data_IF_063884207259
#
_entry.id   IF_063884207259
#
_cell.length_a   1.000
_cell.length_b   1.000
_cell.length_c   1.000
_cell.angle_alpha   90.00
_cell.angle_beta   90.00
_cell.angle_gamma   90.00
#
_symmetry.space_group_name_H-M   'P 1'
#
loop_
_entity.id
_entity.type
_entity.pdbx_description
1 polymer ?
#
# COMPACT_ATOMS: atom_id res chain seq x y z
N UNK A 1 15.80 -15.76 45.25
CA UNK A 1 15.20 -14.55 45.84
C UNK A 1 16.15 -12.99 45.70
N UNK A 2 15.48 -12.23 44.30
CA UNK A 2 16.44 -11.17 44.29
C UNK A 2 15.59 -10.18 43.79
N UNK A 3 15.68 -9.03 44.55
CA UNK A 3 14.44 -8.00 44.69
C UNK A 3 14.13 -7.02 43.10
N UNK A 4 13.11 -7.14 42.64
CA UNK A 4 12.43 -6.07 41.70
C UNK A 4 12.71 -4.76 42.90
N UNK A 5 13.84 -3.60 42.15
CA UNK A 5 13.11 -2.65 42.08
C UNK A 5 12.54 -1.98 41.86
N UNK A 6 11.24 -1.68 42.37
CA UNK A 6 10.26 -0.78 41.49
C UNK A 6 10.64 0.38 41.00
N UNK A 7 11.26 0.81 39.94
CA UNK A 7 11.46 1.58 39.07
C UNK A 7 9.65 2.03 38.78
N UNK A 8 9.01 3.05 39.57
CA UNK A 8 8.35 4.07 39.51
C UNK A 8 7.91 4.65 37.98
N UNK A 9 6.87 4.70 36.90
CA UNK A 9 6.30 5.23 36.03
C UNK A 9 6.63 4.18 34.54
N UNK A 10 5.95 3.89 34.52
CA UNK A 10 5.12 3.63 33.03
C UNK A 10 5.73 4.03 31.73
N UNK A 11 7.42 3.80 31.50
CA UNK A 11 7.51 4.09 30.55
C UNK A 11 8.16 3.08 29.42
N UNK A 12 8.09 3.02 28.26
CA UNK A 12 8.45 2.12 27.36
C UNK A 12 10.09 2.57 26.77
N UNK A 13 11.18 2.10 27.24
CA UNK A 13 12.74 2.64 26.37
C UNK A 13 12.59 1.93 25.08
N UNK A 14 12.88 2.94 24.05
CA UNK A 14 13.30 2.80 22.99
C UNK A 14 14.75 2.35 22.70
N UNK A 15 15.10 1.77 21.95
CA UNK A 15 16.94 1.76 22.02
C UNK A 15 17.20 1.87 20.27
N UNK A 16 17.45 3.00 20.14
CA UNK A 16 17.91 3.01 19.00
C UNK A 16 19.73 3.28 18.22
N UNK A 17 20.27 1.96 18.46
CA UNK A 17 21.89 2.01 18.72
C UNK A 17 22.23 2.73 17.65
N UNK A 18 23.44 3.53 18.27
CA UNK A 18 23.70 4.92 17.12
C UNK A 18 23.08 6.21 16.54
N UNK A 19 22.10 6.30 16.98
CA UNK A 19 21.14 7.11 17.01
C UNK A 19 21.88 8.26 17.61
N UNK A 20 21.70 9.54 16.35
CA UNK A 20 22.36 11.12 17.29
C UNK A 20 21.31 11.97 17.40
N UNK A 21 21.49 13.22 17.72
CA UNK A 21 20.64 14.25 17.57
C UNK A 21 20.96 15.30 16.27
N UNK A 22 20.43 16.21 16.16
CA UNK A 22 20.74 17.13 14.77
C UNK A 22 22.31 17.86 15.68
N UNK A 23 22.70 17.76 16.94
CA UNK A 23 23.86 18.40 17.64
C UNK A 23 24.46 17.12 17.89
N UNK A 24 24.67 16.06 17.03
CA UNK A 24 25.90 15.33 17.22
C UNK A 24 25.37 14.64 18.92
N UNK A 25 24.32 14.83 19.70
CA UNK A 25 24.29 13.88 21.32
C UNK A 25 23.68 12.81 21.15
N UNK A 26 23.71 11.79 21.96
CA UNK A 26 23.57 10.15 21.81
C UNK A 26 21.92 10.54 22.09
N UNK A 27 21.34 9.74 21.50
CA UNK A 27 19.75 9.61 21.09
C UNK A 27 19.20 8.26 21.30
N UNK A 28 20.72 7.09 21.74
CA UNK A 28 20.21 5.60 22.04
C UNK A 28 18.95 5.33 22.85
N UNK A 29 18.88 6.25 23.74
CA UNK A 29 17.52 5.84 24.15
C UNK A 29 16.84 6.76 24.39
N UNK A 30 15.24 6.53 23.96
CA UNK A 30 14.17 7.39 24.01
C UNK A 30 12.69 6.67 24.77
N UNK A 31 12.63 7.34 26.09
CA UNK A 31 11.34 6.70 27.19
C UNK A 31 10.18 8.09 26.98
N UNK A 32 9.08 6.86 26.28
CA UNK A 32 7.96 7.36 26.46
C UNK A 32 7.26 7.00 26.96
N UNK A 33 6.52 7.92 28.18
CA UNK A 33 5.79 7.83 29.35
C UNK A 33 3.94 7.52 28.79
N UNK A 34 3.63 6.16 28.80
CA UNK A 34 2.79 5.89 28.69
C UNK A 34 1.81 5.91 30.13
N UNK A 35 0.74 6.88 29.78
CA UNK A 35 0.25 6.64 31.35
C UNK A 35 -1.04 5.72 30.60
N UNK A 36 -0.56 4.48 31.76
CA UNK A 36 -1.45 3.27 31.82
C UNK A 36 -2.29 2.79 30.93
N UNK A 37 -1.86 2.24 29.63
CA UNK A 37 -2.31 0.80 28.35
C UNK A 37 -1.92 -0.14 29.14
N UNK A 38 -2.83 -0.60 29.77
CA UNK A 38 -3.18 -2.30 30.15
C UNK A 38 -2.06 -2.97 28.87
N UNK A 39 -1.37 -3.45 28.95
CA UNK A 39 -0.77 -4.37 28.32
C UNK A 39 -0.94 -4.80 26.85
N UNK A 40 -0.23 -4.53 25.48
CA UNK A 40 0.07 -4.60 24.35
C UNK A 40 -1.50 -4.61 23.47
N UNK A 41 -1.98 -3.45 23.29
CA UNK A 41 -3.35 -2.66 22.50
C UNK A 41 -2.99 -3.30 20.77
N UNK A 42 -2.25 -3.68 21.05
CA UNK A 42 -2.04 -4.09 18.48
C UNK A 42 -2.96 -4.38 18.60
N UNK A 43 -4.33 -5.44 19.33
CA UNK A 43 -5.44 -5.98 18.10
C UNK A 43 -6.75 -5.10 18.78
N UNK A 44 -6.89 -3.59 19.25
CA UNK A 44 -8.04 -2.94 19.86
C UNK A 44 -7.28 -1.57 18.75
N UNK A 45 -6.66 -1.85 18.44
CA UNK A 45 -5.66 -0.16 17.34
C UNK A 45 -5.96 -0.71 16.07
N UNK A 46 -5.58 -2.13 15.89
CA UNK A 46 -5.91 -2.92 14.21
C UNK A 46 -7.14 -2.82 14.12
N UNK A 47 -7.82 -3.40 14.88
CA UNK A 47 -9.05 -3.69 14.77
C UNK A 47 -9.87 -2.59 14.57
N UNK A 48 -9.95 -1.81 15.67
CA UNK A 48 -10.56 -0.46 15.10
C UNK A 48 -10.31 0.45 13.95
N UNK A 49 -9.12 -0.02 13.75
CA UNK A 49 -8.67 1.03 11.86
C UNK A 49 -9.16 0.61 11.05
N UNK A 50 -9.14 -1.18 11.16
CA UNK A 50 -9.38 -1.92 9.70
C UNK A 50 -10.95 -2.00 9.64
N UNK A 51 -11.77 -1.84 10.41
CA UNK A 51 -13.44 -2.14 10.37
C UNK A 51 -13.73 -0.76 10.09
N UNK A 52 -13.53 0.54 10.86
CA UNK A 52 -13.68 1.45 11.24
C UNK A 52 -13.45 2.94 9.91
N UNK A 53 -12.07 2.37 9.97
CA UNK A 53 -10.80 3.18 9.96
C UNK A 53 -11.33 4.60 10.61
N UNK A 54 -10.88 3.57 12.10
CA UNK A 54 -10.98 4.77 13.14
C UNK A 54 -9.41 6.05 13.57
N UNK A 55 -9.91 6.86 14.18
CA UNK A 55 -8.45 7.32 14.57
C UNK A 55 -8.36 6.19 15.76
N UNK A 56 -6.70 5.76 16.12
CA UNK A 56 -6.69 4.99 16.81
C UNK A 56 -6.26 5.30 18.26
N UNK A 57 -6.19 5.24 19.81
CA UNK A 57 -5.99 5.01 20.57
C UNK A 57 -4.46 5.63 20.81
N UNK A 58 -3.31 4.77 19.82
CA UNK A 58 -2.00 4.90 20.09
C UNK A 58 -1.89 6.41 19.61
N UNK A 59 -2.27 6.84 18.34
CA UNK A 59 -1.89 7.62 17.28
C UNK A 59 -2.44 9.27 18.36
N UNK A 60 -3.70 9.36 18.78
CA UNK A 60 -3.68 10.04 20.11
C UNK A 60 -2.98 10.76 21.23
N UNK A 61 -1.87 9.29 21.64
CA UNK A 61 -0.91 9.62 22.01
C UNK A 61 0.13 10.10 21.67
N UNK A 62 0.62 9.54 20.78
CA UNK A 62 1.94 9.61 19.77
C UNK A 62 1.63 11.68 19.36
N UNK A 63 0.08 12.28 18.86
CA UNK A 63 0.10 13.39 18.27
C UNK A 63 0.43 14.46 19.78
N UNK A 64 0.12 13.75 21.00
CA UNK A 64 0.41 15.12 22.24
C UNK A 64 2.17 14.59 22.09
N UNK A 65 2.78 13.67 22.29
CA UNK A 65 3.95 13.32 22.14
C UNK A 65 4.73 14.35 21.22
N UNK A 66 4.34 14.16 20.48
CA UNK A 66 5.00 15.39 18.97
C UNK A 66 4.88 16.43 19.13
N UNK A 67 3.78 17.15 19.31
CA UNK A 67 3.16 18.31 19.50
C UNK A 67 4.22 18.86 20.69
N UNK A 68 4.22 18.36 21.92
CA UNK A 68 5.56 18.48 23.01
C UNK A 68 6.41 18.78 22.63
N UNK A 69 6.92 17.75 21.87
CA UNK A 69 8.38 17.37 21.44
C UNK A 69 8.70 18.89 20.39
N UNK A 70 7.95 19.08 19.26
CA UNK A 70 7.84 20.00 18.50
C UNK A 70 7.84 21.48 19.34
N UNK A 71 7.40 21.55 20.71
CA UNK A 71 7.42 22.82 20.94
C UNK A 71 8.91 23.26 21.65
N UNK A 72 9.31 21.74 22.44
CA UNK A 72 10.85 22.16 22.48
C UNK A 72 11.45 22.55 21.41
N UNK A 73 11.40 21.77 20.15
CA UNK A 73 12.23 22.27 19.08
C UNK A 73 12.28 23.78 19.07
N UNK A 74 11.24 23.99 19.05
CA UNK A 74 11.14 25.55 18.78
C UNK A 74 11.50 26.13 19.37
N UNK A 75 11.87 26.14 20.73
CA UNK A 75 13.02 26.90 21.55
C UNK A 75 14.14 26.59 21.66
N UNK A 76 14.78 25.08 21.65
CA UNK A 76 15.68 24.54 22.08
C UNK A 76 16.79 24.64 20.50
N UNK A 77 16.13 23.81 19.64
CA UNK A 77 16.37 24.31 18.08
C UNK A 77 15.68 24.48 17.35
N UNK A 78 15.85 25.97 17.48
CA UNK A 78 14.80 26.72 16.40
C UNK A 78 14.51 26.41 14.68
N UNK A 79 15.85 25.82 14.37
CA UNK A 79 16.04 25.49 12.72
C UNK A 79 15.88 24.27 12.75
N UNK A 80 15.74 23.29 13.39
CA UNK A 80 15.32 21.59 13.74
C UNK A 80 14.23 21.61 12.97
N UNK A 81 14.11 20.29 11.70
CA UNK A 81 12.58 19.99 11.74
C UNK A 81 12.63 18.51 12.17
N UNK A 82 11.74 17.76 12.06
CA UNK A 82 11.33 16.51 12.81
C UNK A 82 11.03 15.59 11.23
N UNK A 83 11.64 14.32 10.71
CA UNK A 83 11.05 13.17 9.91
C UNK A 83 10.50 12.24 10.99
N UNK A 84 9.88 11.52 10.45
CA UNK A 84 8.63 10.80 11.37
C UNK A 84 8.79 9.48 10.40
N UNK A 85 8.89 8.35 11.02
CA UNK A 85 8.97 6.72 10.72
C UNK A 85 8.08 5.70 11.20
N UNK A 86 7.80 5.15 10.48
CA UNK A 86 6.86 4.10 11.21
C UNK A 86 6.72 2.60 10.51
N UNK A 87 6.54 1.41 10.86
CA UNK A 87 6.04 0.18 10.16
C UNK A 87 5.02 -0.69 10.75
N UNK A 88 4.35 -1.24 10.07
CA UNK A 88 2.92 -1.93 10.02
C UNK A 88 2.04 -1.15 11.28
N UNK A 89 1.75 -1.32 11.95
CA UNK A 89 1.06 -0.80 13.00
C UNK A 89 1.23 0.75 13.26
N UNK A 90 2.84 1.08 13.62
CA UNK A 90 3.34 2.23 13.52
C UNK A 90 3.19 3.36 12.30
N UNK A 91 3.04 2.66 11.02
CA UNK A 91 2.63 3.30 10.02
C UNK A 91 1.06 4.49 10.35
N UNK A 92 0.43 3.47 10.76
CA UNK A 92 -1.26 3.77 11.10
C UNK A 92 -0.82 4.91 12.26
N UNK A 93 0.05 5.01 13.44
CA UNK A 93 0.01 5.86 14.59
C UNK A 93 0.45 7.01 14.11
N UNK A 94 2.09 7.21 13.12
CA UNK A 94 2.57 8.33 12.58
C UNK A 94 1.98 9.03 11.95
N UNK A 95 0.83 8.35 10.77
CA UNK A 95 0.02 9.27 9.98
C UNK A 95 -0.90 10.24 10.86
N UNK A 96 -1.58 9.21 10.91
CA UNK A 96 -2.90 10.38 11.97
C UNK A 96 -2.33 10.84 13.08
N UNK A 97 -1.26 10.75 13.41
CA UNK A 97 -0.25 11.20 14.55
C UNK A 97 -0.13 13.30 13.98
N UNK A 98 0.55 12.64 12.71
CA UNK A 98 0.62 14.17 12.30
C UNK A 98 -0.51 14.78 11.31
N UNK A 99 -1.41 13.96 11.26
CA UNK A 99 -2.44 14.54 10.80
C UNK A 99 -3.27 15.47 11.83
N UNK A 100 -3.30 14.90 13.25
CA UNK A 100 -3.89 15.23 14.26
C UNK A 100 -2.94 16.88 15.00
N UNK A 101 -2.11 17.16 14.37
CA UNK A 101 -0.86 17.77 14.97
C UNK A 101 -1.74 19.55 14.90
N UNK A 102 -1.65 20.18 15.55
CA UNK A 102 -1.65 22.16 15.44
C UNK A 102 -1.12 22.19 14.00
N UNK A 103 -1.75 22.79 13.29
CA UNK A 103 -1.62 23.80 11.75
C UNK A 103 0.06 24.13 12.15
N UNK A 104 -0.09 25.00 12.89
CA UNK A 104 1.52 25.56 13.19
C UNK A 104 2.67 24.30 13.25
N UNK A 105 2.74 23.24 13.80
CA UNK A 105 3.65 22.32 13.39
C UNK A 105 3.75 21.38 12.79
N UNK A 106 2.60 21.62 11.15
CA UNK A 106 3.06 21.04 10.43
C UNK A 106 4.41 21.30 9.43
N UNK A 107 4.76 22.82 9.75
CA UNK A 107 5.61 23.51 9.07
C UNK A 107 6.93 22.73 9.87
N UNK A 108 6.86 22.15 11.17
CA UNK A 108 8.06 21.14 11.90
C UNK A 108 8.25 20.07 11.20
N UNK A 109 7.45 19.59 10.07
CA UNK A 109 7.45 18.16 9.64
C UNK A 109 8.29 18.30 8.52
N UNK A 110 9.70 17.59 8.51
CA UNK A 110 10.24 17.03 7.53
C UNK A 110 10.26 16.50 6.66
N UNK A 111 9.60 15.06 7.00
CA UNK A 111 9.34 14.17 6.43
C UNK A 111 8.91 12.97 6.98
N UNK A 112 7.83 12.13 6.21
CA UNK A 112 6.73 10.99 7.34
C UNK A 112 7.10 9.98 6.01
N UNK A 113 7.83 8.82 6.52
CA UNK A 113 8.55 7.89 5.77
C UNK A 113 7.87 6.86 6.35
N UNK A 114 7.13 6.01 5.53
CA UNK A 114 5.79 4.72 6.20
C UNK A 114 6.48 3.18 5.67
N UNK A 115 7.05 2.12 6.53
CA UNK A 115 7.23 0.99 5.90
C UNK A 115 6.22 0.18 6.19
N UNK A 116 5.31 -0.95 4.85
CA UNK A 116 4.83 -2.13 5.12
C UNK A 116 3.45 -2.10 5.93
N UNK A 117 2.30 -0.76 5.96
CA UNK A 117 1.99 -0.33 6.58
C UNK A 117 0.57 0.14 5.76
N UNK A 118 -0.72 0.01 5.87
CA UNK A 118 -2.08 0.06 5.19
C UNK A 118 -2.21 1.09 4.71
N UNK A 119 -2.88 1.34 3.71
CA UNK A 119 -3.15 3.11 3.51
C UNK A 119 -4.38 3.62 4.40
N UNK A 120 -4.43 4.57 4.95
CA UNK A 120 -4.84 5.46 5.79
C UNK A 120 -5.91 6.60 5.33
N UNK A 121 -6.01 6.58 4.01
CA UNK A 121 -6.76 8.10 3.38
C UNK A 121 -8.12 8.08 4.39
N UNK A 122 -9.28 6.79 4.02
CA UNK A 122 -10.56 6.69 4.43
C UNK A 122 -10.68 7.04 6.29
N UNK A 123 -9.82 6.81 6.60
CA UNK A 123 -9.61 6.82 8.32
C UNK A 123 -9.17 8.58 8.10
N UNK A 124 -8.63 9.13 7.89
CA UNK A 124 -8.08 10.51 7.62
C UNK A 124 -9.23 11.10 7.42
N UNK A 125 -9.83 10.95 6.59
CA UNK A 125 -11.07 11.32 5.60
C UNK A 125 -12.44 11.71 6.87
N UNK A 126 -12.23 10.38 7.78
CA UNK A 126 -13.35 10.30 8.52
C UNK A 126 -12.43 10.95 9.96
N UNK A 127 -11.38 11.88 9.97
CA UNK A 127 -11.26 12.76 11.44
C UNK A 127 -11.63 14.13 10.93
N UNK A 128 -10.98 15.21 11.24
CA UNK A 128 -11.24 16.51 11.43
C UNK A 128 -10.78 17.03 10.29
N UNK A 129 -11.56 18.22 9.94
CA UNK A 129 -10.80 18.82 8.71
C UNK A 129 -9.96 19.24 8.73
N UNK A 130 -9.34 19.82 10.04
CA UNK A 130 -7.94 20.20 9.85
C UNK A 130 -6.79 18.99 9.33
N UNK A 131 -6.97 17.77 10.20
CA UNK A 131 -6.57 16.44 9.53
C UNK A 131 -6.50 16.54 8.31
N UNK A 132 -7.19 16.51 7.79
CA UNK A 132 -7.27 16.48 6.33
C UNK A 132 -6.74 17.05 5.79
N UNK A 133 -6.70 18.46 5.64
CA UNK A 133 -5.92 19.91 5.16
C UNK A 133 -4.49 19.50 5.61
N UNK A 134 -3.82 19.04 6.74
CA UNK A 134 -2.35 18.37 7.25
C UNK A 134 -1.88 17.97 6.37
N UNK A 135 -2.78 16.41 6.02
CA UNK A 135 -2.15 15.46 5.20
C UNK A 135 -2.02 15.99 3.63
N UNK A 136 -2.60 16.77 3.36
CA UNK A 136 -3.00 17.42 2.12
C UNK A 136 -2.11 18.17 1.46
N UNK A 137 -1.73 19.15 2.38
CA UNK A 137 -0.35 20.38 2.63
C UNK A 137 1.15 19.43 2.65
N UNK A 138 1.06 18.39 3.60
CA UNK A 138 2.01 17.24 3.67
C UNK A 138 2.26 16.34 1.61
N UNK A 139 1.12 15.63 1.46
CA UNK A 139 1.41 15.52 -0.12
C UNK A 139 1.68 16.43 -1.21
N UNK A 140 1.29 17.40 -0.99
CA UNK A 140 1.37 18.41 -2.33
C UNK A 140 2.98 18.97 -1.93
N UNK A 141 3.00 19.06 -1.06
CA UNK A 141 5.05 19.30 -0.53
C UNK A 141 5.85 17.91 -0.61
N UNK A 142 5.43 17.41 -1.10
CA UNK A 142 6.11 15.56 -1.37
C UNK A 142 6.74 15.28 -0.43
N UNK A 143 6.58 15.22 1.12
CA UNK A 143 6.56 15.04 2.42
C UNK A 143 6.00 13.44 2.68
N UNK A 144 5.12 13.00 2.37
CA UNK A 144 4.60 12.10 2.65
C UNK A 144 4.98 10.27 1.59
N UNK A 145 6.27 9.57 2.03
CA UNK A 145 6.49 7.80 1.48
C UNK A 145 6.07 7.08 2.12
N UNK A 146 5.12 5.96 1.15
CA UNK A 146 5.33 4.79 1.93
C UNK A 146 5.89 3.29 0.86
N UNK A 147 6.57 2.72 1.78
CA UNK A 147 7.25 1.71 1.56
C UNK A 147 6.88 0.03 1.61
N UNK A 148 6.13 -0.31 0.28
CA UNK A 148 5.72 -1.27 0.67
C UNK A 148 5.59 -2.43 0.05
N UNK A 149 6.06 -3.62 0.12
CA UNK A 149 5.65 -5.02 -0.49
C UNK A 149 4.45 -5.47 -0.55
N UNK A 150 4.59 -5.70 -1.91
CA UNK A 150 3.28 -6.59 -2.67
C UNK A 150 2.67 -7.72 -2.25
N UNK A 151 3.70 -8.26 -1.82
CA UNK A 151 3.08 -9.72 -0.86
C UNK A 151 2.61 -9.21 0.21
N UNK A 152 3.01 -8.09 1.05
CA UNK A 152 2.34 -7.69 2.28
C UNK A 152 1.28 -7.80 2.67
N UNK A 153 0.08 -8.32 3.01
CA UNK A 153 -1.20 -8.21 3.36
C UNK A 153 -1.65 -6.67 4.06
N UNK A 154 -0.54 -6.63 5.06
CA UNK A 154 -1.00 -5.35 6.43
C UNK A 154 -0.47 -4.19 5.65
N UNK A 155 0.46 -4.32 4.08
CA UNK A 155 0.82 -3.33 3.77
C UNK A 155 -0.32 -2.60 2.65
N UNK A 156 -0.85 -3.46 1.84
CA UNK A 156 -1.80 -4.01 0.58
C UNK A 156 -3.51 -3.45 1.60
N UNK A 157 -3.41 -3.78 2.82
CA UNK A 157 -4.81 -3.44 2.92
C UNK A 157 -5.07 -1.98 2.79
N UNK A 158 -6.22 -1.56 1.80
CA UNK A 158 -7.13 -0.31 1.99
C UNK A 158 -6.80 0.82 0.70
N UNK A 159 -5.32 -0.18 -0.14
CA UNK A 159 -4.93 0.14 -1.56
C UNK A 159 -5.92 0.03 -2.70
N UNK A 160 -7.14 -0.56 -2.97
CA UNK A 160 -7.88 -0.76 -4.00
C UNK A 160 -9.42 -0.34 -3.74
N UNK A 161 -9.60 1.06 -2.97
CA UNK A 161 -10.52 1.59 -2.71
C UNK A 161 -10.98 2.88 -4.02
N UNK A 162 -12.00 2.21 -4.62
CA UNK A 162 -12.67 3.02 -5.62
C UNK A 162 -12.81 4.64 -5.14
N UNK A 163 -12.25 5.45 -6.03
CA UNK A 163 -12.24 7.11 -5.93
C UNK A 163 -11.51 7.30 -4.66
N UNK A 164 -10.54 6.74 -4.37
CA UNK A 164 -9.88 7.08 -2.86
C UNK A 164 -8.58 6.77 -2.97
N UNK A 165 -7.86 8.29 -3.55
CA UNK A 165 -6.24 8.89 -3.93
C UNK A 165 -5.55 7.76 -2.52
N UNK A 166 -4.36 7.18 -2.71
CA UNK A 166 -3.65 6.40 -1.66
C UNK A 166 -3.11 8.28 -1.25
N UNK A 167 -2.52 7.87 0.05
CA UNK A 167 -1.82 8.99 1.12
C UNK A 167 -0.33 8.94 0.51
N UNK A 168 0.28 10.07 -0.05
CA UNK A 168 1.47 10.34 -0.25
C UNK A 168 2.01 9.86 -1.43
N UNK A 169 3.32 9.53 -1.57
CA UNK A 169 4.49 8.76 -2.71
C UNK A 169 4.20 7.15 -2.43
N UNK A 170 3.86 6.01 -3.18
CA UNK A 170 4.08 5.07 -2.41
C UNK A 170 4.75 3.96 -3.51
N UNK A 171 5.90 3.49 -3.17
CA UNK A 171 7.40 2.93 -3.63
C UNK A 171 6.76 1.57 -3.12
N UNK A 172 6.35 0.52 -4.20
CA UNK A 172 6.54 -0.72 -4.42
C UNK A 172 8.28 -1.25 -4.16
N UNK A 173 8.31 -1.66 -3.46
CA UNK A 173 9.62 -2.80 -3.12
C UNK A 173 10.11 -3.88 -3.80
N UNK A 174 11.08 -4.10 -4.59
CA UNK A 174 11.69 -5.80 -4.70
C UNK A 174 12.16 -6.25 -3.54
N UNK A 175 11.04 -7.27 -3.07
CA UNK A 175 11.37 -8.32 -2.36
C UNK A 175 12.17 -8.89 -1.76
N UNK A 176 13.33 -9.25 -0.95
CA UNK A 176 14.00 -10.89 -0.69
C UNK A 176 13.76 -11.70 -1.34
N UNK A 177 12.99 -12.02 -1.29
CA UNK A 177 12.23 -13.45 -1.09
C UNK A 177 10.53 -13.16 -1.44
N UNK A 178 10.02 -14.55 -2.19
CA UNK A 178 9.11 -14.56 -2.65
C UNK A 178 7.86 -15.44 -1.37
N UNK A 179 8.26 -14.52 -0.53
CA UNK A 179 6.84 -15.25 0.50
C UNK A 179 5.96 -14.66 1.23
N UNK A 180 5.17 -14.74 1.70
CA UNK A 180 3.85 -14.45 2.22
C UNK A 180 4.05 -14.01 3.73
N UNK A 181 2.75 -13.34 3.67
CA UNK A 181 2.99 -12.48 5.63
C UNK A 181 2.73 -13.67 6.85
N UNK A 182 3.00 -14.84 6.14
CA UNK A 182 2.69 -16.19 6.96
C UNK A 182 3.80 -16.98 7.20
N UNK A 183 4.35 -16.52 6.41
CA UNK A 183 5.96 -17.52 6.12
C UNK A 183 6.84 -17.31 7.08
N UNK A 184 6.50 -17.14 8.32
CA UNK A 184 7.19 -16.92 9.58
C UNK A 184 8.86 -17.97 9.64
N UNK A 185 9.00 -18.68 8.79
CA UNK A 185 10.66 -19.63 9.38
C UNK A 185 11.84 -18.60 9.00
N UNK A 186 12.73 -18.92 9.78
CA UNK A 186 14.22 -18.37 9.79
C UNK A 186 14.87 -17.90 8.50
N UNK A 187 14.41 -19.09 7.22
CA UNK A 187 15.10 -19.02 6.09
C UNK A 187 14.63 -18.17 5.46
N UNK A 188 13.37 -17.72 5.02
CA UNK A 188 12.70 -16.41 4.15
C UNK A 188 12.42 -15.44 4.97
N UNK A 189 11.39 -15.63 6.15
CA UNK A 189 10.78 -14.69 6.89
C UNK A 189 9.55 -14.06 5.77
N UNK A 190 8.90 -13.36 6.69
CA UNK A 190 7.80 -13.03 6.43
C UNK A 190 7.46 -11.69 5.70
N UNK A 191 6.73 -11.69 4.53
CA UNK A 191 6.73 -10.64 3.77
C UNK A 191 6.71 -9.48 4.53
N UNK A 192 5.86 -9.34 5.37
CA UNK A 192 5.68 -7.83 6.18
C UNK A 192 6.95 -7.54 7.28
N UNK A 193 8.48 -8.19 7.45
CA UNK A 193 9.42 -8.31 8.37
C UNK A 193 9.75 -6.76 7.93
N UNK A 194 10.05 -5.97 8.37
CA UNK A 194 10.98 -4.89 8.37
C UNK A 194 12.21 -5.29 7.63
N UNK A 195 12.44 -4.97 6.22
CA UNK A 195 13.46 -5.41 5.49
C UNK A 195 13.90 -6.35 5.15
N UNK A 196 12.38 -6.80 4.61
CA UNK A 196 12.31 -7.88 3.33
C UNK A 196 12.37 -7.17 2.26
N UNK A 197 13.11 -6.27 1.86
CA UNK A 197 13.43 -5.65 0.56
C UNK A 197 14.35 -5.80 0.25
N UNK A 198 14.85 -5.58 -1.01
CA UNK A 198 16.26 -5.77 -1.49
C UNK A 198 16.99 -3.95 -1.52
N UNK A 199 18.12 -3.66 -1.39
CA UNK A 199 18.81 -2.22 -1.40
C UNK A 199 20.07 -2.73 -2.25
N UNK A 200 20.06 -1.36 -3.17
CA UNK A 200 20.99 -1.02 -4.19
C UNK A 200 22.77 -1.08 -3.23
N UNK A 201 23.69 -1.01 -3.84
CA UNK A 201 24.94 -1.13 -3.63
C UNK A 201 25.07 0.17 -2.66
N UNK A 202 24.21 1.65 -3.43
CA UNK A 202 24.67 2.49 -2.99
C UNK A 202 23.98 2.71 -1.45
N UNK A 203 22.94 1.65 -0.85
CA UNK A 203 22.30 2.01 0.13
C UNK A 203 20.80 2.04 0.07
N UNK A 204 20.35 2.45 -1.05
CA UNK A 204 19.09 3.10 -1.70
C UNK A 204 18.30 1.69 -1.54
N UNK A 205 17.05 1.60 -1.21
CA UNK A 205 16.16 0.74 -1.79
C UNK A 205 15.67 0.37 -3.24
N UNK A 206 15.96 -0.89 -3.44
CA UNK A 206 15.44 -1.32 -5.11
C UNK A 206 14.02 -1.17 -4.93
N UNK A 207 13.76 -0.66 -5.82
CA UNK A 207 12.47 -0.24 -6.58
C UNK A 207 11.82 -0.85 -7.61
N UNK A 208 10.36 -1.36 -7.46
CA UNK A 208 9.83 -1.68 -8.76
C UNK A 208 9.38 -1.11 -9.45
N UNK A 209 9.66 -1.50 -10.89
CA UNK A 209 8.98 -0.20 -11.82
C UNK A 209 7.83 -1.10 -13.25
N UNK A 210 7.24 -0.58 -13.78
CA UNK A 210 6.22 -1.19 -14.60
C UNK A 210 6.81 -1.65 -15.26
N UNK A 211 8.08 -1.33 -16.16
CA UNK A 211 9.01 -2.01 -17.76
C UNK A 211 9.23 -3.18 -17.20
N UNK A 212 9.89 -3.33 -16.09
CA UNK A 212 10.35 -4.76 -15.05
C UNK A 212 10.13 -5.25 -14.35
N UNK A 213 9.27 -4.63 -13.49
CA UNK A 213 9.16 -5.70 -12.40
C UNK A 213 7.02 -4.70 -12.39
N UNK A 214 6.18 -4.97 -13.74
CA UNK A 214 5.13 -4.86 -13.61
C UNK A 214 4.21 -6.05 -12.98
N UNK A 215 4.84 -7.23 -12.70
CA UNK A 215 4.35 -8.37 -12.18
C UNK A 215 4.27 -8.19 -10.19
N UNK A 216 5.29 -7.30 -10.13
CA UNK A 216 5.19 -6.34 -8.42
C UNK A 216 3.52 -5.95 -8.57
N UNK A 217 3.40 -5.22 -9.56
CA UNK A 217 1.93 -4.00 -9.17
C UNK A 217 0.56 -5.13 -9.20
N UNK A 218 0.99 -5.70 -10.46
CA UNK A 218 -0.24 -6.95 -10.46
C UNK A 218 -0.30 -7.74 -9.03
N UNK A 219 0.65 -8.45 -8.88
CA UNK A 219 0.63 -8.81 -7.52
C UNK A 219 -0.15 -7.88 -6.08
N UNK A 220 0.53 -7.07 -6.04
CA UNK A 220 -0.29 -6.03 -5.08
C UNK A 220 -1.73 -5.56 -5.30
N UNK A 221 -2.25 -5.68 -6.47
CA UNK A 221 -3.29 -5.66 -6.68
C UNK A 221 -4.07 -6.97 -6.61
N UNK A 222 -3.71 -7.71 -7.09
CA UNK A 222 -4.59 -8.84 -6.71
C UNK A 222 -4.56 -9.43 -5.00
N UNK A 223 -3.44 -8.71 -4.52
CA UNK A 223 -3.53 -9.23 -2.77
C UNK A 223 -4.57 -8.60 -2.27
N UNK A 224 -4.75 -7.10 -2.73
CA UNK A 224 -5.64 -5.81 -2.28
C UNK A 224 -6.94 -6.35 -2.69
N UNK A 225 -7.10 -7.20 -3.81
CA UNK A 225 -8.92 -7.53 -4.15
C UNK A 225 -9.01 -8.75 -2.87
N UNK A 226 -8.09 -9.86 -3.19
CA UNK A 226 -7.85 -10.57 -2.60
C UNK A 226 -8.51 -10.07 -0.42
N UNK A 227 -7.62 -9.46 -0.38
CA UNK A 227 -8.32 -9.12 1.22
C UNK A 227 -9.37 -8.46 1.38
N UNK A 228 -9.96 -7.65 0.25
CA UNK A 228 -11.22 -7.39 0.43
C UNK A 228 -12.47 -8.07 0.21
N UNK A 229 -12.29 -9.39 -0.37
CA UNK A 229 -13.51 -10.02 -0.77
C UNK A 229 -13.76 -11.35 0.68
N UNK A 230 -12.31 -11.76 0.92
CA UNK A 230 -12.33 -12.65 2.23
C UNK A 230 -12.08 -11.46 3.33
N UNK A 231 -12.54 -10.62 3.70
CA UNK A 231 -13.16 -9.30 4.56
C UNK A 231 -14.97 -9.57 4.41
N UNK A 232 -14.53 -9.22 3.22
CA UNK A 232 -16.54 -9.44 3.20
C UNK A 232 -17.19 -10.42 2.85
N UNK A 233 -16.44 -11.80 2.84
CA UNK A 233 -16.91 -13.05 3.26
C UNK A 233 -17.24 -13.21 4.84
N UNK A 234 -15.87 -12.65 5.63
CA UNK A 234 -16.31 -12.91 6.64
C UNK A 234 -16.91 -12.00 7.50
N UNK A 235 -17.51 -10.61 7.18
CA UNK A 235 -17.97 -10.08 7.63
C UNK A 235 -19.68 -10.09 7.53
N UNK A 236 -20.21 -10.78 6.22
CA UNK A 236 -21.14 -11.94 5.83
C UNK A 236 -21.82 -12.85 7.23
N UNK A 237 -20.78 -13.59 7.36
CA UNK A 237 -20.92 -15.02 7.97
C UNK A 237 -20.73 -15.07 9.27
N UNK A 238 -20.13 -13.53 10.18
CA UNK A 238 -20.21 -13.27 11.62
C UNK A 238 -21.39 -12.39 12.25
N UNK A 239 -22.13 -11.54 11.21
CA UNK A 239 -23.11 -10.44 11.68
C UNK A 239 -22.43 -9.53 12.34
N UNK A 240 -20.74 -9.05 12.47
CA UNK A 240 -20.17 -8.54 13.11
C UNK A 240 -18.77 -7.61 12.18
N UNK A 241 -18.52 -6.42 12.97
CA UNK A 241 -17.66 -6.14 12.04
C UNK A 241 -15.76 -6.49 12.01
N UNK A 242 -15.11 -7.22 11.42
CA UNK A 242 -14.01 -7.53 11.11
C UNK A 242 -13.24 -7.06 10.41
N UNK A 243 -12.07 -7.07 11.37
CA UNK A 243 -10.80 -6.32 11.55
C UNK A 243 -9.66 -6.92 10.20
N UNK A 244 -8.23 -6.43 10.12
CA UNK A 244 -7.44 -7.27 9.41
C UNK A 244 -6.71 -8.50 10.40
N UNK A 245 -6.44 -7.43 12.05
CA UNK A 245 -5.69 -8.60 12.96
C UNK A 245 -7.35 -9.53 13.62
N UNK A 246 -8.64 -8.94 13.39
CA UNK A 246 -9.85 -10.67 13.45
C UNK A 246 -9.77 -10.85 11.77
N UNK A 247 -9.21 -10.76 11.01
CA UNK A 247 -9.44 -11.14 9.50
C UNK A 247 -8.35 -12.82 10.06
N UNK A 248 -7.53 -12.04 10.28
CA UNK A 248 -6.00 -13.66 10.31
C UNK A 248 -7.12 -14.09 11.81
N UNK A 249 -7.35 -14.23 12.40
CA UNK A 249 -8.15 -14.82 13.84
C UNK A 249 -9.46 -15.60 13.35
N UNK A 250 -10.68 -14.36 12.19
CA UNK A 250 -11.88 -15.49 11.87
C UNK A 250 -11.36 -16.27 10.97
N UNK A 251 -10.41 -15.98 9.88
CA UNK A 251 -9.96 -16.54 8.52
C UNK A 251 -9.23 -17.98 9.59
N UNK A 252 -8.37 -18.22 10.19
CA UNK A 252 -7.79 -19.02 11.38
C UNK A 252 -8.94 -19.79 11.83
N UNK A 253 -9.87 -19.36 12.37
CA UNK A 253 -10.80 -19.99 12.90
C UNK A 253 -12.00 -20.63 12.07
N UNK A 254 -12.23 -20.34 10.72
CA UNK A 254 -12.56 -21.11 9.52
C UNK A 254 -11.58 -22.01 9.00
N UNK A 255 -11.45 -23.04 9.05
CA UNK A 255 -10.04 -24.14 8.27
C UNK A 255 -10.37 -24.29 7.04
N UNK A 256 -11.66 -24.05 6.67
CA UNK A 256 -12.03 -23.64 4.90
C UNK A 256 -11.57 -22.42 4.61
N UNK A 257 -12.17 -21.79 5.38
CA UNK A 257 -12.25 -20.21 4.38
C UNK A 257 -10.45 -19.81 4.15
N UNK A 258 -9.55 -20.22 5.77
CA UNK A 258 -8.58 -20.15 5.74
C UNK A 258 -7.79 -21.06 4.51
N UNK A 259 -7.60 -21.93 4.01
CA UNK A 259 -7.42 -22.67 3.16
C UNK A 259 -7.74 -22.22 1.85
N UNK A 260 -9.03 -21.49 1.37
CA UNK A 260 -8.92 -20.90 0.22
C UNK A 260 -8.22 -19.87 0.46
N UNK A 261 -7.98 -19.32 1.06
CA UNK A 261 -7.06 -17.99 0.93
C UNK A 261 -5.91 -18.16 0.99
N UNK A 262 -5.15 -18.91 1.89
CA UNK A 262 -3.85 -19.18 1.35
C UNK A 262 -3.55 -20.06 0.07
N UNK A 263 -4.41 -20.16 -0.85
CA UNK A 263 -4.34 -20.69 -1.78
C UNK A 263 -4.45 -20.15 -2.98
N UNK A 264 -5.08 -18.76 -2.61
CA UNK A 264 -5.40 -18.15 -3.35
C UNK A 264 -4.28 -17.16 -3.06
N UNK A 265 -3.70 -16.91 -2.09
CA UNK A 265 -2.52 -16.45 -1.82
C UNK A 265 -1.21 -16.32 -2.32
N UNK A 266 -1.02 -18.11 -2.37
CA UNK A 266 -0.04 -18.67 -2.84
C UNK A 266 0.16 -18.82 -4.33
N UNK A 267 -0.72 -18.52 -5.36
CA UNK A 267 -1.09 -18.75 -6.32
C UNK A 267 -0.36 -17.74 -6.69
N UNK A 268 -0.72 -15.96 -6.54
CA UNK A 268 -0.20 -14.57 -6.69
C UNK A 268 1.11 -14.58 -6.64
N UNK A 269 1.61 -15.35 -5.13
CA UNK A 269 3.11 -15.27 -4.79
C UNK A 269 4.18 -16.15 -5.80
N UNK A 270 3.54 -17.25 -6.27
CA UNK A 270 3.98 -17.95 -7.31
C UNK A 270 3.76 -17.47 -8.69
N UNK A 271 3.46 -16.82 -9.25
CA UNK A 271 3.00 -16.37 -10.72
C UNK A 271 4.24 -15.44 -10.74
N UNK A 272 3.92 -14.71 -9.43
CA UNK A 272 5.01 -13.18 -9.32
C UNK A 272 6.53 -13.77 -9.15
N UNK A 273 6.56 -15.09 -8.64
CA UNK A 273 7.92 -15.58 -8.53
C UNK A 273 8.51 -16.24 -10.04
N UNK A 274 7.39 -16.51 -10.77
CA UNK A 274 7.86 -17.20 -12.03
C UNK A 274 8.35 -15.97 -12.96
N UNK A 275 7.54 -15.04 -12.90
CA UNK A 275 7.61 -13.85 -13.73
C UNK A 275 8.88 -13.14 -13.66
N UNK A 276 9.29 -13.26 -12.43
CA UNK A 276 10.19 -12.40 -11.94
C UNK A 276 11.99 -13.02 -12.53
N UNK A 277 12.00 -14.27 -13.07
CA UNK A 277 13.20 -15.22 -13.30
C UNK A 277 12.79 -15.35 -15.09
N UNK A 278 12.29 -14.38 -15.32
CA UNK A 278 12.31 -14.50 -16.92
C UNK A 278 13.70 -14.18 -17.65
N UNK A 279 14.11 -12.92 -17.36
CA UNK A 279 15.76 -12.44 -17.77
C UNK A 279 16.85 -13.00 -17.53
N UNK A 280 16.61 -14.29 -16.12
CA UNK A 280 17.92 -15.13 -16.09
C UNK A 280 17.65 -16.51 -16.85
N UNK A 281 16.15 -16.71 -16.75
CA UNK A 281 16.17 -17.64 -17.87
C UNK A 281 16.11 -18.02 -19.18
N UNK A 282 16.37 -16.20 -19.82
CA UNK A 282 16.54 -16.22 -20.98
C UNK A 282 17.66 -16.16 -21.25
N UNK A 283 18.71 -15.29 -20.74
CA UNK A 283 20.36 -15.74 -20.58
C UNK A 283 20.66 -16.64 -20.00
N UNK A 284 20.43 -17.35 -19.35
CA UNK A 284 20.73 -18.74 -19.34
C UNK A 284 20.89 -19.62 -20.74
N UNK A 285 19.83 -19.77 -21.26
CA UNK A 285 19.14 -20.16 -22.51
C UNK A 285 19.97 -19.40 -23.74
N UNK A 286 20.23 -18.33 -23.77
CA UNK A 286 21.81 -17.75 -25.07
C UNK A 286 22.76 -18.11 -24.54
N UNK A 287 23.15 -18.61 -23.19
CA UNK A 287 24.56 -18.99 -22.93
C UNK A 287 24.26 -20.43 -23.58
N UNK A 288 23.66 -21.26 -23.50
CA UNK A 288 23.29 -22.37 -23.49
C UNK A 288 24.19 -23.13 -25.18
N UNK A 289 22.49 -21.56 -25.62
CA UNK A 289 22.55 -21.89 -27.25
C UNK A 289 23.89 -21.78 -28.10
N UNK A 290 24.96 -21.01 -27.75
CA UNK A 290 26.34 -20.74 -27.78
C UNK A 290 26.86 -21.94 -28.06
N UNK A 291 26.61 -22.75 -27.25
CA UNK A 291 27.64 -23.95 -27.24
C UNK A 291 26.88 -25.10 -28.18
N UNK A 292 25.66 -25.24 -28.03
CA UNK A 292 24.75 -26.49 -28.41
C UNK A 292 24.94 -26.52 -29.99
N UNK A 293 24.67 -27.83 -30.56
CA UNK A 293 24.67 -28.21 -32.12
C UNK A 293 23.61 -29.24 -32.14
N UNK A 294 23.30 -29.30 -33.24
CA UNK A 294 22.19 -30.66 -33.76
C UNK A 294 20.99 -30.24 -33.22
N UNK A 295 20.10 -31.47 -33.19
CA UNK A 295 18.96 -31.67 -32.17
C UNK A 295 18.32 -30.64 -30.62
N UNK A 296 20.17 -30.64 -30.11
CA UNK A 296 20.09 -29.56 -28.89
C UNK A 296 20.21 -28.40 -29.05
N UNK A 297 20.37 -27.78 -29.80
CA UNK A 297 20.28 -26.48 -30.75
C UNK A 297 18.65 -26.01 -30.70
N UNK A 298 17.75 -27.28 -31.16
CA UNK A 298 16.95 -27.09 -31.86
C UNK A 298 15.80 -26.65 -30.51
N UNK A 299 16.03 -27.84 -29.84
CA UNK A 299 14.90 -28.00 -28.41
C UNK A 299 15.47 -26.30 -27.51
N UNK A 300 16.56 -25.96 -27.66
CA UNK A 300 16.89 -24.89 -26.39
C UNK A 300 16.48 -23.25 -27.83
N UNK A 301 16.09 -23.53 -28.93
CA UNK A 301 15.82 -22.21 -29.66
C UNK A 301 14.18 -22.44 -29.54
N UNK A 302 13.16 -23.99 -29.49
CA UNK A 302 12.12 -23.90 -28.78
C UNK A 302 11.94 -23.20 -27.83
N UNK A 303 12.54 -23.78 -26.28
CA UNK A 303 12.79 -23.30 -25.14
C UNK A 303 12.71 -21.73 -25.18
N UNK A 304 13.72 -21.17 -25.85
CA UNK A 304 14.05 -19.58 -26.07
C UNK A 304 12.39 -19.22 -26.62
N UNK A 305 12.21 -19.49 -27.69
CA UNK A 305 10.83 -18.91 -28.00
C UNK A 305 9.58 -19.16 -26.84
N UNK A 306 9.57 -20.29 -26.49
CA UNK A 306 8.40 -20.10 -25.57
C UNK A 306 8.35 -19.41 -24.70
N UNK A 307 10.02 -19.31 -23.88
CA UNK A 307 10.07 -18.48 -22.85
C UNK A 307 9.33 -17.04 -23.00
N UNK A 308 9.97 -16.22 -24.48
CA UNK A 308 9.81 -15.11 -24.91
C UNK A 308 7.98 -14.76 -25.61
N UNK A 309 7.74 -15.83 -25.71
CA UNK A 309 6.26 -16.17 -25.59
C UNK A 309 5.57 -15.71 -24.39
N UNK A 310 5.95 -16.68 -23.40
CA UNK A 310 5.43 -16.51 -22.20
C UNK A 310 5.21 -15.04 -21.83
N UNK A 311 6.24 -14.50 -21.85
CA UNK A 311 6.81 -13.15 -21.08
C UNK A 311 5.68 -12.34 -22.24
N UNK A 312 5.80 -12.34 -23.62
CA UNK A 312 4.28 -11.38 -24.52
C UNK A 312 3.11 -11.53 -23.52
N UNK A 313 3.11 -12.83 -23.55
CA UNK A 313 1.52 -12.99 -23.08
C UNK A 313 1.40 -12.77 -21.60
N UNK A 314 2.18 -12.70 -20.85
CA UNK A 314 2.40 -12.50 -18.72
C UNK A 314 1.93 -11.02 -18.94
N UNK A 315 3.05 -10.10 -19.99
CA UNK A 315 2.90 -8.58 -19.88
C UNK A 315 1.28 -8.12 -20.40
N UNK A 316 1.19 -8.38 -21.39
CA UNK A 316 -0.44 -7.88 -21.88
C UNK A 316 -1.31 -8.10 -21.09
N UNK A 317 -1.55 -9.72 -20.18
CA UNK A 317 -2.60 -9.66 -19.09
C UNK A 317 -2.43 -8.74 -17.82
N UNK A 318 -0.62 -8.44 -17.68
CA UNK A 318 -0.15 -7.54 -16.55
C UNK A 318 -0.77 -6.50 -16.89
N UNK A 319 -0.56 -5.39 -17.61
CA UNK A 319 -1.21 -4.16 -18.23
C UNK A 319 -2.94 -4.34 -18.26
N UNK A 320 -3.40 -5.48 -19.14
CA UNK A 320 -4.52 -5.51 -19.38
C UNK A 320 -5.55 -5.06 -17.80
N UNK A 321 -5.22 -5.77 -16.76
CA UNK A 321 -5.54 -5.50 -15.26
C UNK A 321 -5.09 -4.72 -14.92
N UNK A 322 -3.95 -4.05 -14.90
CA UNK A 322 -3.65 -2.67 -14.54
C UNK A 322 -4.34 -1.44 -14.65
N UNK A 323 -5.03 -2.02 -16.37
CA UNK A 323 -5.07 -0.41 -16.79
C UNK A 323 -6.87 -0.06 -16.90
N UNK A 324 -7.09 -1.80 -16.87
CA UNK A 324 -8.12 -1.83 -16.44
C UNK A 324 -8.90 -1.26 -14.67
N UNK A 325 -8.16 -1.35 -13.88
CA UNK A 325 -8.29 -0.86 -12.74
C UNK A 325 -8.07 0.50 -12.73
N UNK A 326 -6.82 0.68 -13.24
CA UNK A 326 -6.76 2.48 -13.73
C UNK A 326 -8.02 2.99 -13.78
N UNK A 327 -8.52 2.90 -15.07
CA UNK A 327 -9.81 3.42 -15.72
C UNK A 327 -10.95 3.03 -14.67
N UNK A 328 -10.53 2.00 -14.24
CA UNK A 328 -12.49 1.99 -13.38
C UNK A 328 -12.13 3.70 -11.95
N UNK A 329 -10.69 3.16 -11.50
CA UNK A 329 -10.45 4.51 -10.03
C UNK A 329 -10.72 5.72 -11.00
N UNK A 330 -10.54 6.52 -12.32
CA UNK A 330 -10.63 7.31 -12.87
C UNK A 330 -12.09 7.39 -13.70
N UNK A 331 -13.13 6.05 -13.27
CA UNK A 331 -14.12 6.39 -13.81
C UNK A 331 -14.60 6.91 -12.56
N UNK A 332 -14.39 6.35 -11.28
CA UNK A 332 -15.30 6.71 -9.89
C UNK A 332 -14.67 7.36 -9.24
N UNK A 333 -13.74 8.41 -9.91
CA UNK A 333 -13.49 9.68 -9.41
C UNK A 333 -14.35 10.77 -9.88
N UNK A 334 -14.41 10.66 -11.19
CA UNK A 334 -15.30 11.70 -12.18
C UNK A 334 -16.82 10.86 -11.64
N UNK A 335 -17.13 10.13 -11.17
CA UNK A 335 -18.61 9.68 -10.76
C UNK A 335 -18.69 10.49 -9.22
N UNK A 336 -17.75 10.46 -8.67
CA UNK A 336 -17.66 11.19 -7.03
C UNK A 336 -17.62 12.75 -7.38
N UNK A 337 -17.23 13.03 -8.38
CA UNK A 337 -16.98 14.95 -8.64
C UNK A 337 -18.14 14.79 -9.23
N UNK A 338 -18.90 14.19 -9.67
CA UNK A 338 -20.47 15.07 -10.22
C UNK A 338 -21.17 15.00 -9.08
N UNK A 339 -20.96 13.82 -8.11
CA UNK A 339 -22.33 13.49 -7.13
C UNK A 339 -21.88 14.69 -5.91
N UNK A 340 -20.69 14.97 -5.84
CA UNK A 340 -19.89 16.24 -4.93
C UNK A 340 -20.77 17.83 -5.42
N UNK A 341 -20.36 18.19 -6.72
CA UNK A 341 -21.20 19.01 -7.76
C UNK A 341 -22.76 18.95 -7.40
N UNK A 342 -22.91 17.99 -7.52
CA UNK A 342 -24.50 18.16 -7.55
C UNK A 342 -24.93 18.11 -5.95
N UNK A 343 -24.91 17.79 -5.39
CA UNK A 343 -24.81 17.75 -3.70
C UNK A 343 -24.63 19.36 -3.06
N UNK A 344 -23.54 19.84 -3.68
CA UNK A 344 -23.14 20.89 -3.48
C UNK A 344 -24.13 21.85 -4.31
N UNK A 345 -24.71 22.40 -5.42
CA UNK A 345 -25.78 22.53 -6.27
C UNK A 345 -27.08 22.61 -5.37
N UNK A 346 -27.10 21.67 -4.85
CA UNK A 346 -28.52 21.14 -4.30
C UNK A 346 -29.03 22.09 -3.17
N UNK A 347 -27.29 21.89 -1.91
CA UNK A 347 -27.80 22.39 -0.86
C UNK A 347 -27.63 24.11 -0.53
N UNK A 348 -27.29 24.82 -1.91
CA UNK A 348 -27.73 26.34 -2.27
C UNK A 348 -28.89 26.54 -2.94
N UNK A 349 -29.79 25.34 -3.28
CA UNK A 349 -31.26 25.73 -4.06
C UNK A 349 -31.81 26.61 -2.70
N UNK A 350 -31.97 26.95 -1.70
CA UNK A 350 -32.82 28.13 -0.93
C UNK A 350 -32.45 29.23 -1.92
N UNK A 351 -31.71 29.39 -2.70
CA UNK A 351 -31.76 30.72 -2.92
C UNK A 351 -31.99 30.97 -5.25
N UNK A 352 -32.20 29.69 -5.36
CA UNK A 352 -32.95 29.09 -7.37
C UNK A 352 -33.57 28.38 -7.18
N UNK A 353 -34.48 28.46 -8.24
CA UNK A 353 -34.94 27.39 -8.73
C UNK A 353 -34.89 26.06 -9.26
N UNK A 354 -35.68 25.43 -8.77
CA UNK A 354 -35.18 23.81 -9.18
C UNK A 354 -34.85 23.51 -10.76
N UNK A 355 -35.14 24.17 -11.46
CA UNK A 355 -34.90 24.37 -13.06
C UNK A 355 -33.39 24.90 -13.15
N UNK A 356 -33.33 26.17 -12.21
CA UNK A 356 -32.16 27.06 -12.81
C UNK A 356 -31.02 25.91 -11.77
N UNK A 357 -30.84 25.20 -10.92
CA UNK A 357 -30.36 24.19 -10.18
C UNK A 357 -29.78 23.18 -11.59
N UNK A 358 -30.60 22.37 -12.01
CA UNK A 358 -30.48 21.16 -12.52
C UNK A 358 -30.32 21.80 -14.48
N UNK A 359 -30.14 23.09 -15.04
CA UNK A 359 -29.56 23.57 -15.78
C UNK A 359 -27.79 23.71 -15.49
N UNK A 360 -27.97 24.23 -14.22
CA UNK A 360 -26.61 25.02 -13.96
C UNK A 360 -25.46 23.34 -13.69
N UNK A 361 -25.84 22.17 -13.12
CA UNK A 361 -25.31 21.05 -12.88
C UNK A 361 -25.37 20.12 -14.26
N UNK A 362 -26.27 20.43 -15.43
CA UNK A 362 -26.71 19.32 -16.69
C UNK A 362 -25.06 19.01 -17.40
N UNK A 363 -24.15 20.22 -17.37
CA UNK A 363 -22.65 19.70 -17.91
C UNK A 363 -21.77 18.70 -16.79
N UNK A 364 -21.91 18.92 -15.66
CA UNK A 364 -21.35 18.29 -14.38
C UNK A 364 -21.47 17.07 -14.31
N UNK A 365 -22.95 16.51 -15.10
CA UNK A 365 -23.10 14.91 -14.90
C UNK A 365 -22.34 14.06 -15.16
N UNK A 366 -21.94 12.90 -14.96
CA UNK A 366 -21.03 11.64 -14.97
C UNK A 366 -21.09 11.36 -16.33
N UNK A 367 -21.95 11.52 -16.66
CA UNK A 367 -22.25 11.02 -18.37
C UNK A 367 -21.95 12.19 -19.56
N UNK A 368 -21.83 13.39 -18.85
CA UNK A 368 -20.81 14.48 -19.54
C UNK A 368 -19.58 14.49 -19.18
N UNK A 369 -19.08 14.31 -18.00
CA UNK A 369 -17.55 14.72 -17.71
C UNK A 369 -17.08 13.21 -17.88
N UNK A 370 -17.75 11.62 -18.23
CA UNK A 370 -16.87 10.93 -18.94
C UNK A 370 -17.78 10.14 -19.83
N UNK A 371 -16.80 10.13 -21.44
CA UNK A 371 -16.93 9.50 -22.35
C UNK A 371 -16.63 8.05 -22.05
N UNK A 372 -17.64 7.29 -21.84
CA UNK A 372 -17.09 5.45 -21.32
C UNK A 372 -16.86 5.11 -22.62
N UNK A 373 -17.06 5.63 -24.01
CA UNK A 373 -16.71 5.12 -25.50
C UNK A 373 -15.01 5.26 -25.56
N UNK A 374 -14.22 6.39 -24.58
CA UNK A 374 -12.84 6.39 -24.38
C UNK A 374 -12.46 5.61 -24.21
N UNK A 375 -12.53 5.33 -22.90
CA UNK A 375 -12.39 3.70 -21.76
C UNK A 375 -12.78 2.53 -22.48
N UNK A 376 -13.23 2.79 -23.83
CA UNK A 376 -13.56 1.26 -24.33
C UNK A 376 -12.65 1.34 -25.39
N UNK A 377 -12.33 2.29 -25.89
CA UNK A 377 -11.17 2.71 -27.04
C UNK A 377 -10.28 1.94 -26.22
N UNK A 378 -9.34 2.22 -25.56
CA UNK A 378 -8.45 2.07 -25.31
C UNK A 378 -7.98 0.61 -24.65
N UNK A 379 -8.91 0.05 -23.61
CA UNK A 379 -8.97 -1.18 -23.81
C UNK A 379 -9.14 -2.12 -24.58
N UNK A 380 -9.79 -1.83 -25.92
CA UNK A 380 -10.03 -2.08 -26.87
C UNK A 380 -8.96 -2.57 -28.02
N UNK A 381 -7.90 -1.54 -27.96
CA UNK A 381 -6.48 -1.22 -28.28
C UNK A 381 -5.70 -1.56 -27.66
N UNK A 382 -5.22 -2.07 -26.22
CA UNK A 382 -4.86 -2.62 -25.72
C UNK A 382 -5.50 -4.79 -25.52
N UNK A 383 -6.70 -4.50 -25.77
CA UNK A 383 -7.09 -5.64 -26.07
C UNK A 383 -6.70 -6.77 -27.47
N UNK A 384 -6.41 -5.62 -28.39
CA UNK A 384 -5.57 -5.94 -29.67
C UNK A 384 -4.42 -6.19 -30.12
N UNK A 385 -3.30 -5.16 -29.05
CA UNK A 385 -1.93 -5.59 -28.72
C UNK A 385 -1.83 -6.75 -28.23
N UNK A 386 -2.64 -7.41 -26.92
CA UNK A 386 -2.56 -8.56 -26.48
C UNK A 386 -2.90 -9.57 -27.63
N UNK A 387 -3.79 -9.69 -28.70
CA UNK A 387 -4.52 -9.93 -29.30
C UNK A 387 -2.95 -10.48 -30.36
N UNK A 388 -2.53 -9.66 -30.92
CA UNK A 388 -1.53 -8.94 -31.92
C UNK A 388 -0.53 -10.39 -31.55
N UNK A 389 -0.02 -9.71 -29.95
CA UNK A 389 1.00 -11.01 -29.43
C UNK A 389 0.69 -12.24 -28.99
N UNK A 390 -0.24 -12.50 -28.83
CA UNK A 390 -0.74 -14.15 -29.03
C UNK A 390 -0.65 -14.62 -30.08
N UNK A 391 -1.26 -14.20 -31.39
CA UNK A 391 -0.94 -14.29 -32.88
C UNK A 391 0.33 -14.37 -33.28
N UNK A 392 1.75 -13.38 -33.00
CA UNK A 392 2.69 -13.60 -33.35
C UNK A 392 3.45 -14.66 -32.74
N UNK A 393 2.91 -15.19 -31.26
CA UNK A 393 3.47 -16.10 -30.58
C UNK A 393 2.86 -17.73 -31.44
N UNK A 394 1.68 -17.67 -32.13
CA UNK A 394 1.26 -19.09 -33.02
C UNK A 394 1.85 -19.25 -34.23
N UNK A 395 2.84 -18.18 -34.74
CA UNK A 395 3.62 -18.07 -35.82
C UNK A 395 5.25 -18.83 -35.68
N UNK A 396 5.49 -18.74 -34.47
CA UNK A 396 6.82 -19.13 -33.97
C UNK A 396 6.42 -20.76 -33.45
N UNK A 397 5.47 -21.49 -33.66
CA UNK A 397 5.11 -23.36 -33.38
C UNK A 397 4.94 -23.69 -34.29
N UNK A 398 5.22 -23.32 -35.59
CA UNK A 398 5.34 -23.80 -37.50
C UNK A 398 6.70 -23.98 -37.46
#
# INVERSE_FOLDING_TARGET
MTKKSKESNNSVLFKFPNAKDAHGNDMSKSYLQLDKLKTNDWVENNSSFTLFNAYIPQAKLATKAMHEKISELRTKAPNATMSITGHSLGTMVSIQAVANLPKKDIAKIDKVVLFQGPDARESIDKMSRQAQLNIQTLVEQGKIEYYINAFDIVSMLNRNKKGVDEIGKVHYLLPKSFTSTFDFDERYGSSHDFGQYQINADGTLKEANLKEHSYIFLAGINVSHMIDKYLGLVAKNTGEKVSSGNLLTLLMSDGELYAKFQQEYQAIISEAKLASQWQERVTNLKKKLIIASGSEKIELREELAQAVADKAKSIGKEYEVILKNTQQEFEDEVASLAKEIINGAYAIRKHLSFEDVSLMIAPYTKENLWNGGQGEKITNRLKYIVLKQKISVKIYRK
#
